data_IF_546233158492
#
_entry.id   IF_546233158492
#
_cell.length_a   1.000
_cell.length_b   1.000
_cell.length_c   1.000
_cell.angle_alpha   90.00
_cell.angle_beta   90.00
_cell.angle_gamma   90.00
#
_symmetry.space_group_name_H-M   'P 1'
#
loop_
_entity.id
_entity.type
_entity.pdbx_description
1 polymer ?
#
# COMPACT_ATOMS: atom_id res chain seq x y z
N UNK A 1 5.24 14.75 -17.15
CA UNK A 1 5.82 13.46 -17.12
C UNK A 1 7.55 13.19 -17.00
N UNK A 2 7.80 12.69 -15.86
CA UNK A 2 9.29 12.56 -15.77
C UNK A 2 9.79 11.14 -16.16
N UNK A 3 11.04 11.37 -17.43
CA UNK A 3 10.84 10.20 -17.90
C UNK A 3 12.17 9.36 -17.48
N UNK A 4 11.43 7.97 -16.78
CA UNK A 4 12.60 7.36 -15.60
C UNK A 4 14.37 6.80 -16.88
N UNK A 5 15.02 7.33 -16.26
CA UNK A 5 15.81 6.65 -17.38
C UNK A 5 15.96 5.76 -17.60
N UNK A 6 16.88 5.20 -19.04
CA UNK A 6 16.63 4.29 -19.25
C UNK A 6 17.56 3.02 -18.57
N UNK A 7 18.45 2.95 -17.78
CA UNK A 7 19.05 2.17 -16.81
C UNK A 7 17.87 1.60 -15.71
N UNK A 8 16.97 2.71 -15.54
CA UNK A 8 15.87 2.15 -14.33
C UNK A 8 15.05 1.40 -14.87
N UNK A 9 14.79 1.42 -16.33
CA UNK A 9 13.20 0.96 -16.78
C UNK A 9 13.57 -0.17 -17.19
N UNK A 10 14.87 -0.86 -17.38
CA UNK A 10 14.82 -1.89 -17.76
C UNK A 10 15.35 -2.61 -16.48
N UNK A 11 15.17 -2.22 -15.52
CA UNK A 11 16.29 -2.83 -13.90
C UNK A 11 14.88 -4.37 -13.93
N UNK A 12 15.73 -5.69 -13.93
CA UNK A 12 14.19 -6.68 -13.57
C UNK A 12 14.19 -6.55 -12.04
N UNK A 13 13.18 -7.01 -11.82
CA UNK A 13 12.48 -7.10 -10.29
C UNK A 13 13.09 -8.56 -9.55
N UNK A 14 13.88 -8.16 -8.62
CA UNK A 14 14.26 -9.28 -7.68
C UNK A 14 14.27 -9.01 -6.53
N UNK A 15 13.32 -8.14 -5.87
CA UNK A 15 13.12 -7.91 -4.41
C UNK A 15 11.22 -7.93 -4.14
N UNK A 16 10.91 -7.82 -2.80
CA UNK A 16 9.65 -7.70 -3.34
C UNK A 16 8.77 -6.78 -3.70
N UNK A 17 8.07 -6.69 -4.23
CA UNK A 17 7.00 -5.58 -5.28
C UNK A 17 5.65 -5.68 -4.81
N UNK A 18 5.64 -4.36 -4.42
CA UNK A 18 3.92 -3.92 -4.31
C UNK A 18 3.25 -2.82 -5.40
N UNK A 19 2.11 -2.79 -5.55
CA UNK A 19 1.68 -1.76 -6.28
C UNK A 19 0.52 -1.13 -5.38
N UNK A 20 0.85 0.20 -4.89
CA UNK A 20 -0.01 0.24 -3.79
C UNK A 20 -1.12 2.06 -4.48
N UNK A 21 -2.14 2.51 -3.42
CA UNK A 21 -2.76 3.90 -3.67
C UNK A 21 -1.94 4.95 -2.46
N UNK A 22 -1.32 5.71 -3.12
CA UNK A 22 -1.12 6.66 -2.10
C UNK A 22 -1.96 7.82 -1.57
N UNK A 23 -1.66 7.45 -0.11
CA UNK A 23 -2.50 8.35 0.74
C UNK A 23 -2.25 9.23 0.88
N UNK A 24 -2.48 10.76 0.62
CA UNK A 24 -2.13 11.90 0.52
C UNK A 24 -2.12 12.81 1.98
N UNK A 25 -1.41 13.82 1.88
CA UNK A 25 -1.62 14.69 2.86
C UNK A 25 -2.54 15.84 2.89
N UNK A 26 -3.35 16.01 4.14
CA UNK A 26 -2.46 15.86 5.46
C UNK A 26 -2.88 14.73 5.92
N UNK A 27 -3.59 13.68 5.59
CA UNK A 27 -3.88 12.42 6.17
C UNK A 27 -2.41 11.33 6.11
N UNK A 28 -1.43 11.33 5.45
CA UNK A 28 -0.48 10.51 5.30
C UNK A 28 0.81 10.99 6.92
N UNK A 29 0.70 12.31 7.20
CA UNK A 29 1.00 12.68 8.19
C UNK A 29 0.60 12.86 9.81
N UNK A 30 -0.64 12.49 9.74
CA UNK A 30 -1.42 11.63 10.59
C UNK A 30 -1.05 10.55 11.24
N UNK A 31 -1.12 9.60 10.20
CA UNK A 31 -0.68 8.36 9.93
C UNK A 31 0.52 8.37 10.37
N UNK A 32 1.77 9.06 9.86
CA UNK A 32 3.22 8.86 10.06
C UNK A 32 3.67 9.05 11.51
N UNK A 33 2.57 10.44 12.36
CA UNK A 33 2.82 10.07 13.66
C UNK A 33 2.06 9.10 14.44
N UNK A 34 0.75 8.44 14.07
CA UNK A 34 0.75 6.92 14.78
C UNK A 34 1.99 6.25 14.63
N UNK A 35 2.36 6.26 13.61
CA UNK A 35 3.56 4.98 13.01
C UNK A 35 4.65 5.49 14.17
N UNK A 36 5.43 6.55 14.40
CA UNK A 36 6.40 6.98 15.48
C UNK A 36 5.81 6.79 16.76
N UNK A 37 4.82 7.08 16.69
CA UNK A 37 4.71 6.23 18.34
C UNK A 37 4.23 4.45 18.35
N UNK A 38 3.82 3.69 17.51
CA UNK A 38 3.66 2.56 17.78
C UNK A 38 4.86 1.76 17.00
N UNK A 39 5.42 2.61 15.30
CA UNK A 39 6.32 1.65 15.37
C UNK A 39 7.52 2.72 14.86
N UNK A 40 8.18 3.43 15.39
CA UNK A 40 9.08 4.26 14.82
C UNK A 40 10.01 3.95 13.97
N UNK A 41 10.64 2.66 13.68
CA UNK A 41 11.25 2.35 12.30
C UNK A 41 10.68 2.53 11.13
N UNK A 42 9.49 2.43 10.77
CA UNK A 42 8.63 2.16 9.49
C UNK A 42 7.94 3.86 9.63
N UNK A 43 8.11 4.50 10.54
CA UNK A 43 7.63 5.72 10.58
C UNK A 43 7.87 6.68 9.26
N UNK A 44 9.18 6.68 8.54
CA UNK A 44 9.42 6.60 7.66
C UNK A 44 8.82 6.47 6.23
N UNK A 45 8.34 5.25 6.00
CA UNK A 45 7.63 4.83 4.74
C UNK A 45 6.84 5.62 4.40
N UNK A 46 6.49 5.60 3.28
CA UNK A 46 5.14 6.03 2.17
C UNK A 46 4.00 5.52 3.25
N UNK A 47 3.04 6.47 3.59
CA UNK A 47 1.52 5.89 4.12
C UNK A 47 1.14 5.50 2.56
N UNK A 48 0.73 4.54 2.46
CA UNK A 48 -0.24 3.72 1.54
C UNK A 48 -1.04 2.69 1.63
N UNK A 49 -2.34 2.47 1.02
CA UNK A 49 -3.27 1.29 0.59
C UNK A 49 -2.71 0.48 -0.21
N UNK A 50 -2.60 -0.76 0.49
CA UNK A 50 -2.12 -1.87 -0.87
C UNK A 50 -2.63 -2.50 -1.52
N UNK A 51 -2.93 -2.61 -2.67
CA UNK A 51 -3.27 -2.92 -3.57
C UNK A 51 -3.20 -4.73 -4.07
N UNK A 52 -1.85 -4.75 -3.82
CA UNK A 52 -1.23 -6.50 -4.17
C UNK A 52 -0.34 -6.38 -2.94
N UNK A 53 -0.57 -7.42 -2.59
CA UNK A 53 0.64 -8.28 -1.14
C UNK A 53 0.47 -9.20 -1.08
N UNK A 54 0.55 -9.20 0.63
CA UNK A 54 0.81 -10.62 1.28
C UNK A 54 -0.97 -11.05 1.26
N UNK A 55 -2.21 -10.52 0.61
CA UNK A 55 -3.60 -10.85 0.39
C UNK A 55 -4.19 -10.14 -0.81
N UNK A 56 -4.67 -10.83 -1.54
CA UNK A 56 -5.98 -10.50 -2.47
C UNK A 56 -4.98 -11.10 -3.61
N UNK A 57 -3.97 -10.47 -4.31
CA UNK A 57 -3.47 -10.19 -5.65
C UNK A 57 -2.50 -11.29 -5.39
N UNK A 58 -1.20 -11.22 -4.43
CA UNK A 58 0.02 -11.33 -4.39
C UNK A 58 0.81 -9.98 -4.81
N UNK A 59 2.23 -10.51 -4.26
CA UNK A 59 3.74 -9.76 -4.68
C UNK A 59 3.57 -9.65 -6.18
N UNK A 60 3.99 -8.65 -6.84
CA UNK A 60 5.02 -8.48 -8.39
C UNK A 60 6.12 -9.98 -8.54
N UNK A 61 5.48 -10.78 -8.75
CA UNK A 61 6.25 -11.67 -9.58
C UNK A 61 7.72 -11.38 -9.89
N UNK A 62 8.89 -11.74 -9.64
CA UNK A 62 10.59 -11.97 -10.04
C UNK A 62 10.44 -11.89 -11.28
N UNK A 63 11.23 -11.58 -12.09
CA UNK A 63 11.54 -11.63 -13.08
C UNK A 63 11.16 -10.31 -14.43
N UNK A 64 10.58 -9.69 -14.21
CA UNK A 64 9.80 -8.74 -14.84
C UNK A 64 10.32 -7.30 -14.21
N UNK A 65 10.10 -6.56 -15.74
CA UNK A 65 11.03 -5.39 -15.91
C UNK A 65 10.24 -4.37 -15.36
N UNK A 66 10.83 -3.35 -14.70
CA UNK A 66 10.33 -2.05 -14.12
C UNK A 66 9.31 -1.31 -15.19
N UNK A 67 9.99 -1.31 -16.71
CA UNK A 67 8.88 -0.85 -17.63
C UNK A 67 7.76 -2.00 -17.84
N UNK A 68 7.99 -2.90 -18.19
CA UNK A 68 6.95 -3.86 -18.61
C UNK A 68 5.90 -3.45 -17.13
N UNK A 69 6.00 -3.65 -16.32
CA UNK A 69 5.00 -3.28 -15.15
C UNK A 69 4.38 -1.58 -15.04
N UNK A 70 5.19 -0.70 -15.07
CA UNK A 70 4.90 0.84 -15.64
C UNK A 70 4.07 0.72 -16.42
N UNK A 71 4.24 0.21 -17.55
CA UNK A 71 3.63 0.37 -19.03
C UNK A 71 2.42 -0.41 -19.00
N UNK A 72 1.88 -1.60 -18.33
CA UNK A 72 0.90 -2.25 -17.95
C UNK A 72 0.33 -1.66 -16.92
N UNK A 73 0.91 -1.07 -15.87
CA UNK A 73 -0.22 0.01 -15.05
C UNK A 73 -0.72 1.04 -15.52
N UNK A 74 0.12 1.60 -16.52
CA UNK A 74 -0.40 3.21 -17.63
C UNK A 74 -1.27 2.39 -18.01
N UNK A 75 -1.60 2.07 -18.63
CA UNK A 75 -2.79 1.46 -19.50
C UNK A 75 -4.23 0.61 -18.05
N UNK A 76 -3.88 0.34 -17.37
CA UNK A 76 -4.67 -0.43 -16.49
C UNK A 76 -5.49 1.37 -15.52
N UNK A 77 -4.83 2.30 -15.16
CA UNK A 77 -4.81 3.41 -15.05
C UNK A 77 -5.52 4.23 -15.57
N UNK A 78 -5.60 4.11 -16.98
CA UNK A 78 -7.02 4.90 -17.80
C UNK A 78 -8.31 4.40 -17.55
N UNK A 79 -8.59 3.20 -16.87
CA UNK A 79 -9.78 2.90 -16.75
C UNK A 79 -10.07 2.93 -15.52
N UNK A 80 -8.94 3.92 -14.37
CA UNK A 80 -9.67 4.26 -13.09
C UNK A 80 -9.53 5.76 -12.80
N UNK A 81 -10.25 6.54 -11.76
CA UNK A 81 -10.70 7.96 -11.61
C UNK A 81 -10.21 7.91 -10.13
N UNK A 82 -9.78 8.96 -9.98
CA UNK A 82 -9.93 9.00 -8.52
C UNK A 82 -10.83 9.28 -7.87
N UNK A 83 -10.90 8.38 -6.50
CA UNK A 83 -12.24 8.36 -5.26
C UNK A 83 -11.89 8.72 -4.35
N UNK A 84 -12.54 9.20 -3.25
CA UNK A 84 -12.56 9.02 -2.01
C UNK A 84 -13.02 8.04 -0.72
N UNK A 85 -12.14 8.02 0.05
CA UNK A 85 -12.28 6.40 1.11
C UNK A 85 -12.08 7.31 2.39
N UNK A 86 -13.00 6.55 3.29
CA UNK A 86 -12.63 6.60 4.65
C UNK A 86 -12.03 5.93 5.22
N UNK A 87 -10.83 6.18 6.40
CA UNK A 87 -10.68 5.19 7.30
C UNK A 87 -12.12 4.64 8.82
N UNK A 88 -11.71 3.75 9.28
CA UNK A 88 -13.22 3.55 9.75
C UNK A 88 -12.29 2.99 11.47
N UNK A 89 -11.66 2.01 11.46
CA UNK A 89 -10.76 1.58 12.64
C UNK A 89 -9.26 1.16 12.79
N UNK A 90 -9.16 0.58 14.02
CA UNK A 90 -7.62 0.10 14.11
C UNK A 90 -8.55 -1.78 13.92
N UNK A 91 -6.93 -2.19 13.37
CA UNK A 91 -7.47 -3.94 13.52
C UNK A 91 -6.50 -4.46 13.53
N UNK A 92 -6.29 -5.95 13.71
CA UNK A 92 -5.06 -6.53 13.75
C UNK A 92 -5.35 -7.82 12.69
N UNK A 93 -4.13 -8.82 11.73
CA UNK A 93 -4.37 -9.73 11.39
C UNK A 93 -4.21 -10.71 12.42
N UNK A 94 -5.40 -11.51 11.88
CA UNK A 94 -4.91 -13.22 13.20
C UNK A 94 -3.86 -13.16 13.32
N UNK A 95 -3.40 -14.10 14.75
CA UNK A 95 -2.11 -14.45 15.28
C UNK A 95 -0.79 -13.51 14.61
N UNK A 96 -0.52 -12.41 14.29
CA UNK A 96 0.65 -11.53 13.78
C UNK A 96 0.27 -10.24 14.78
N UNK A 97 1.69 -9.83 14.67
CA UNK A 97 1.83 -8.56 15.44
C UNK A 97 1.16 -7.47 14.28
N UNK A 98 0.70 -7.30 12.87
CA UNK A 98 0.21 -6.54 12.32
C UNK A 98 -0.53 -5.93 12.14
N UNK A 99 -0.73 -4.32 13.15
CA UNK A 99 -1.45 -3.60 13.33
C UNK A 99 -2.47 -2.60 11.91
N UNK A 100 -3.07 -2.18 11.59
CA UNK A 100 -3.55 -1.47 10.32
C UNK A 100 -5.07 -0.76 10.89
N UNK A 101 -5.29 0.29 10.18
CA UNK A 101 -6.24 1.02 9.65
C UNK A 101 -7.45 0.04 8.47
N UNK A 102 -8.61 -0.15 9.08
CA UNK A 102 -9.54 -0.77 8.47
C UNK A 102 -10.25 0.61 7.28
N UNK A 103 -10.74 0.07 5.99
CA UNK A 103 -11.65 0.91 5.42
C UNK A 103 -13.39 1.10 5.45
N UNK A 104 -14.13 2.17 5.40
CA UNK A 104 -14.87 2.29 5.08
C UNK A 104 -15.38 1.06 3.74
N UNK A 105 -16.62 0.40 3.72
CA UNK A 105 -16.48 0.16 2.28
C UNK A 105 -16.47 0.79 0.81
N UNK A 106 -16.02 0.12 0.39
CA UNK A 106 -15.80 1.32 -1.11
C UNK A 106 -15.69 0.34 -2.53
N UNK A 107 -16.96 0.85 -3.34
CA UNK A 107 -17.23 -0.58 -4.38
C UNK A 107 -15.99 0.10 -5.60
N UNK A 108 -14.92 1.46 -5.66
CA UNK A 108 -14.25 1.74 -6.39
C UNK A 108 -13.08 1.34 -6.34
N UNK A 109 -13.01 1.36 -4.35
CA UNK A 109 -11.84 0.45 -4.44
C UNK A 109 -11.61 -0.89 -4.79
N UNK A 110 -12.47 -1.41 -4.36
CA UNK A 110 -12.35 -2.82 -4.70
C UNK A 110 -12.40 -3.44 -6.33
N UNK A 111 -12.84 -1.95 -7.12
CA UNK A 111 -12.79 -2.19 -8.61
C UNK A 111 -11.55 -1.88 -8.84
N UNK A 112 -10.99 -1.00 -8.25
CA UNK A 112 -9.39 -0.51 -7.97
C UNK A 112 -8.65 -1.63 -8.54
N UNK A 113 -8.77 -2.65 -6.80
CA UNK A 113 -7.86 -3.95 -6.92
C UNK A 113 -8.20 -4.53 -8.20
N UNK A 114 -9.36 -4.88 -8.67
CA UNK A 114 -9.70 -6.10 -9.76
C UNK A 114 -9.16 -5.47 -11.01
N UNK A 115 -9.24 -4.35 -11.32
CA UNK A 115 -8.48 -3.67 -12.91
C UNK A 115 -7.15 -3.70 -12.29
N UNK A 116 -6.33 -3.66 -11.58
CA UNK A 116 -4.92 -3.90 -10.62
C UNK A 116 -4.38 -5.63 -10.97
N UNK A 117 -5.45 -5.99 -10.68
CA UNK A 117 -5.00 -8.19 -10.38
C UNK A 117 -5.13 -8.58 -11.79
N UNK A 118 -5.98 -8.05 -12.66
CA UNK A 118 -6.19 -8.21 -13.79
C UNK A 118 -5.39 -7.35 -14.91
N UNK A 119 -4.70 -6.89 -14.71
CA UNK A 119 -4.32 -5.99 -15.95
C UNK A 119 -2.92 -6.25 -16.64
N UNK A 120 -2.58 -7.80 -16.65
CA UNK A 120 -1.52 -8.59 -17.16
C UNK A 120 -0.10 -8.31 -16.45
N UNK A 121 0.09 -8.09 -15.14
CA UNK A 121 1.25 -7.91 -14.65
C UNK A 121 1.41 -9.59 -14.11
N UNK A 122 2.25 -10.07 -13.96
CA UNK A 122 2.54 -11.30 -13.27
C UNK A 122 2.27 -11.26 -11.70
N UNK A 123 1.67 -11.81 -10.82
CA UNK A 123 1.58 -12.11 -9.54
C UNK A 123 1.86 -13.54 -8.88
N UNK A 124 2.57 -13.50 -7.81
CA UNK A 124 3.07 -14.71 -7.05
C UNK A 124 1.54 -15.20 -6.31
N UNK A 125 1.08 -16.09 -6.21
CA UNK A 125 -0.07 -16.55 -5.52
C UNK A 125 -0.06 -16.47 -4.39
N UNK A 126 -1.42 -15.92 -3.26
CA UNK A 126 -1.54 -15.90 -2.26
C UNK A 126 -2.85 -16.69 -1.96
N UNK A 127 -2.86 -17.21 -0.77
CA UNK A 127 -4.09 -17.82 -0.20
C UNK A 127 -4.56 -17.14 0.68
N UNK A 128 -4.58 -15.92 1.12
CA UNK A 128 -5.15 -14.42 1.65
C UNK A 128 -6.48 -14.30 0.62
N UNK A 129 -7.86 -13.72 1.26
CA UNK A 129 -8.60 -12.65 0.16
C UNK A 129 -7.77 -11.07 0.51
N UNK A 130 -8.57 -10.56 -0.31
CA UNK A 130 -7.81 -8.76 -0.38
C UNK A 130 -8.86 -8.64 0.46
N UNK A 131 -7.89 -7.76 1.53
CA UNK A 131 -8.14 -6.72 2.48
C UNK A 131 -7.52 -5.64 2.61
N UNK A 132 -8.57 -4.42 1.97
CA UNK A 132 -8.00 -3.18 2.44
C UNK A 132 -7.82 -3.01 3.81
N UNK A 133 -6.24 -2.34 3.38
CA UNK A 133 -6.05 -1.74 4.74
C UNK A 133 -4.44 -0.65 4.47
N UNK A 134 -4.07 0.11 5.69
CA UNK A 134 -3.04 0.78 6.09
C UNK A 134 -2.65 0.64 7.08
N UNK A 135 -1.29 -0.25 7.20
CA UNK A 135 -0.65 -0.80 7.82
C UNK A 135 0.24 0.55 9.11
N UNK A 136 -0.30 0.48 10.04
CA UNK A 136 -0.01 1.34 11.18
C UNK A 136 1.24 0.57 11.87
N UNK A 137 1.53 -0.26 12.32
CA UNK A 137 2.58 -0.83 12.86
C UNK A 137 3.15 -2.71 12.25
N UNK A 138 4.36 -3.31 12.33
CA UNK A 138 4.74 -4.46 11.90
C UNK A 138 5.32 -4.87 12.90
N UNK A 139 5.06 -4.51 14.22
CA UNK A 139 5.82 -5.16 15.66
C UNK A 139 5.65 -6.44 16.09
N UNK A 140 6.91 -7.74 16.23
CA UNK A 140 6.95 -8.57 16.53
C UNK A 140 6.18 -8.37 17.89
N UNK A 141 7.04 -7.34 18.84
CA UNK A 141 6.67 -7.35 20.47
C UNK A 141 5.81 -6.14 20.87
N UNK A 142 4.86 -5.92 21.18
CA UNK A 142 4.52 -4.69 21.37
C UNK A 142 4.07 -5.60 23.06
N UNK A 143 5.00 -5.38 24.04
CA UNK A 143 4.84 -6.12 25.21
C UNK A 143 4.37 -5.13 26.42
N UNK A 144 3.84 -4.18 25.95
CA UNK A 144 2.99 -3.13 26.84
C UNK A 144 1.69 -2.97 26.48
N UNK A 145 0.96 -3.84 27.18
CA UNK A 145 -0.53 -4.25 27.15
C UNK A 145 -1.28 -2.94 27.12
N UNK A 146 -0.58 -1.45 27.88
CA UNK A 146 -0.95 0.14 27.58
C UNK A 146 -1.15 0.40 26.28
N UNK A 147 0.18 0.31 25.69
CA UNK A 147 0.48 0.78 24.08
C UNK A 147 -0.43 -0.78 23.92
N UNK A 148 -0.34 -1.38 23.65
CA UNK A 148 -1.80 -2.47 22.64
C UNK A 148 -3.15 -1.49 23.18
N UNK A 149 -3.35 -1.52 23.86
CA UNK A 149 -5.10 -0.98 24.10
C UNK A 149 -5.11 0.50 23.52
N UNK A 150 -4.20 1.64 23.61
CA UNK A 150 -3.61 2.71 23.09
C UNK A 150 -4.04 2.27 21.47
N UNK A 151 -3.14 1.53 20.82
CA UNK A 151 -3.07 1.20 19.87
C UNK A 151 -4.58 1.00 19.33
N UNK A 152 -5.19 0.29 19.68
CA UNK A 152 -7.06 -0.06 19.84
C UNK A 152 -7.70 1.01 19.94
N UNK A 153 -7.43 1.85 20.82
CA UNK A 153 -8.85 3.34 20.89
C UNK A 153 -8.19 4.49 20.45
N UNK A 154 -6.99 4.52 19.27
CA UNK A 154 -6.40 5.55 18.58
C UNK A 154 -8.07 6.01 17.60
N UNK A 155 -7.68 7.43 17.85
CA UNK A 155 -8.81 8.14 17.22
C UNK A 155 -8.25 8.24 16.02
N UNK A 156 -9.70 7.43 15.15
CA UNK A 156 -8.47 7.19 13.62
C UNK A 156 -9.72 8.49 12.88
N UNK A 157 -8.78 8.85 11.91
CA UNK A 157 -9.29 10.48 11.68
C UNK A 157 -10.25 10.04 10.44
N UNK A 158 -11.60 10.45 10.60
CA UNK A 158 -13.27 9.95 9.55
C UNK A 158 -13.00 10.75 8.27
N UNK A 159 -12.44 12.00 8.37
CA UNK A 159 -12.10 12.39 7.15
C UNK A 159 -12.13 11.83 5.63
N UNK A 160 -12.92 12.09 4.72
CA UNK A 160 -12.54 11.55 3.61
C UNK A 160 -11.57 11.77 2.94
N UNK A 161 -10.72 11.29 2.16
CA UNK A 161 -9.10 11.44 1.27
C UNK A 161 -9.40 11.10 0.22
N UNK A 162 -9.12 11.95 -0.66
CA UNK A 162 -9.31 11.80 -2.28
C UNK A 162 -7.45 11.14 -2.78
N UNK A 163 -8.11 9.52 -3.33
CA UNK A 163 -6.77 9.27 -3.97
C UNK A 163 -6.54 8.98 -5.12
N UNK A 164 -5.60 9.06 -5.92
CA UNK A 164 -5.61 9.77 -7.39
C UNK A 164 -4.26 9.47 -7.81
N UNK A 165 -3.57 8.56 -6.61
CA UNK A 165 -1.60 7.89 -7.66
C UNK A 165 -1.64 6.45 -6.65
N UNK A 166 -1.45 6.08 -8.02
CA UNK A 166 -0.86 4.51 -7.92
C UNK A 166 0.58 4.53 -8.11
N UNK A 167 1.31 3.93 -6.98
CA UNK A 167 2.35 4.05 -7.12
C UNK A 167 3.24 1.80 -6.89
N UNK A 168 4.97 1.98 -7.44
CA UNK A 168 4.98 0.83 -7.37
C UNK A 168 6.17 1.07 -6.56
N UNK A 169 6.32 0.58 -5.24
CA UNK A 169 6.70 0.29 -4.37
C UNK A 169 7.89 -1.08 -4.13
N UNK A 170 9.39 -0.83 -4.42
CA UNK A 170 9.82 -2.04 -4.21
C UNK A 170 10.58 -1.53 -2.45
N UNK A 171 10.59 -2.95 -1.61
CA UNK A 171 11.31 -3.21 -0.23
C UNK A 171 12.40 -3.72 -0.19
N UNK A 172 13.60 -2.77 -0.08
CA UNK A 172 15.02 -3.65 -0.27
C UNK A 172 15.48 -4.04 1.16
N UNK A 173 14.37 -3.41 2.22
CA UNK A 173 14.64 -4.50 3.52
C UNK A 173 13.08 -3.90 4.52
N UNK A 174 13.01 -4.23 5.43
CA UNK A 174 11.71 -4.13 6.31
C UNK A 174 11.38 -2.46 6.29
N UNK A 175 12.50 -1.53 6.50
CA UNK A 175 12.67 -0.13 7.03
C UNK A 175 12.52 0.53 5.58
N UNK A 176 13.31 0.14 4.13
CA UNK A 176 13.24 1.54 3.54
C UNK A 176 12.87 0.45 2.00
N UNK A 177 11.94 1.66 1.16
CA UNK A 177 11.21 1.50 0.15
C UNK A 177 11.38 2.71 -0.72
N UNK A 178 12.09 1.99 -2.09
CA UNK A 178 12.11 2.76 -3.19
C UNK A 178 10.90 2.77 -4.53
N UNK A 179 10.39 3.71 -4.90
CA UNK A 179 9.51 4.19 -5.36
C UNK A 179 9.92 4.27 -6.89
N UNK A 180 9.47 2.97 -7.10
CA UNK A 180 9.84 2.53 -8.60
C UNK A 180 9.42 3.50 -9.75
N UNK A 181 8.01 3.46 -9.51
CA UNK A 181 7.31 4.67 -10.47
C UNK A 181 5.96 5.25 -10.27
N UNK A 182 5.03 6.29 -10.23
CA UNK A 182 4.30 6.76 -9.99
C UNK A 182 3.12 7.45 -11.12
N UNK A 183 1.90 6.95 -10.92
CA UNK A 183 0.79 7.30 -12.09
C UNK A 183 -0.37 7.70 -11.45
N UNK A 184 -0.32 8.49 -11.96
CA UNK A 184 -2.09 9.57 -11.51
C UNK A 184 -3.27 8.79 -11.98
N UNK A 185 -4.48 8.41 -11.74
CA UNK A 185 -5.43 7.85 -11.83
C UNK A 185 -5.90 9.28 -13.20
N UNK A 186 -7.08 8.78 -14.09
CA UNK A 186 -7.10 9.61 -15.04
C UNK A 186 -8.89 10.28 -14.50
#
# INVERSE_FOLDING_TARGET
MQAIGNDRADRIIDCPVYIVLDVPSPMAEKIQSFRKEFDPERASLPVEITLTGSCGTGLVSKGQTVREISGKLEEAAKKLHPFQISFDTVDRFPDTDIFFLTLKESPELLHTQKVISECGIRFDPTPYPYNPHCTIALRKEIRDDRKLLNLFFLDVPEEPILLKNLSVYAMKDANACEILHKIALS
#
